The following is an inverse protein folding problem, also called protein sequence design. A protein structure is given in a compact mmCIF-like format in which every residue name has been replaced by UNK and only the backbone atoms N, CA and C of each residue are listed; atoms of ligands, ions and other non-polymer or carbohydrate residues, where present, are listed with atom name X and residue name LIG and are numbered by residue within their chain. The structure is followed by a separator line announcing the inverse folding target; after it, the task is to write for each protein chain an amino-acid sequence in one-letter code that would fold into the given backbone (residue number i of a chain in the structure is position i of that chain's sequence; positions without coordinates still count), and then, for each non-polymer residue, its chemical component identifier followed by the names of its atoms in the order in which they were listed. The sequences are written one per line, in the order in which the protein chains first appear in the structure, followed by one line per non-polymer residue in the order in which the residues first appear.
data_IF_791640936199
#
_entry.id   IF_791640936199
#
_cell.length_a   1.000
_cell.length_b   1.000
_cell.length_c   1.000
_cell.angle_alpha   90.00
_cell.angle_beta   90.00
_cell.angle_gamma   90.00
#
_symmetry.space_group_name_H-M   'P 1'
#
loop_
_entity.id
_entity.type
_entity.pdbx_description
1 polymer ?
#
# COMPACT_ATOMS: atom_id res chain seq x y z
N UNK A 1 -0.77 -17.57 -20.65
CA UNK A 1 -1.56 -17.48 -19.05
C UNK A 1 -0.33 -16.38 -18.48
N UNK A 2 -0.66 -15.37 -17.67
CA UNK A 2 0.06 -14.38 -17.21
C UNK A 2 0.25 -15.45 -15.73
N UNK A 3 1.61 -14.99 -15.16
CA UNK A 3 2.27 -15.49 -13.75
C UNK A 3 1.12 -14.98 -12.93
N UNK A 4 0.58 -15.74 -11.63
CA UNK A 4 -0.69 -15.32 -10.79
C UNK A 4 0.14 -14.44 -9.75
N UNK A 5 1.35 -14.85 -9.43
CA UNK A 5 1.79 -14.21 -8.60
C UNK A 5 2.51 -12.25 -9.25
N UNK A 6 2.67 -12.19 -10.38
CA UNK A 6 3.04 -11.39 -11.30
C UNK A 6 1.41 -10.20 -10.92
N UNK A 7 0.77 -10.96 -11.34
CA UNK A 7 -1.10 -10.45 -11.05
C UNK A 7 -1.02 -10.05 -9.78
N UNK A 8 -0.98 -10.51 -8.85
CA UNK A 8 -1.07 -10.37 -7.61
C UNK A 8 -0.39 -9.12 -7.31
N UNK A 9 1.10 -9.06 -7.35
CA UNK A 9 1.83 -7.63 -6.90
C UNK A 9 1.98 -6.68 -7.97
N UNK A 10 1.12 -6.89 -9.16
CA UNK A 10 0.83 -5.50 -9.95
C UNK A 10 -0.50 -4.72 -9.60
N UNK A 11 -1.65 -6.25 -8.92
CA UNK A 11 -2.87 -5.15 -8.35
C UNK A 11 -2.85 -4.96 -7.18
N UNK A 12 -1.87 -5.31 -6.25
CA UNK A 12 -1.42 -4.68 -5.08
C UNK A 12 -1.28 -3.15 -5.06
N UNK A 13 0.06 -2.88 -6.13
CA UNK A 13 0.64 -1.75 -6.07
C UNK A 13 -0.04 -1.23 -6.81
N UNK A 14 -0.78 -1.31 -7.79
CA UNK A 14 -1.33 -0.26 -8.39
C UNK A 14 -3.16 -0.01 -8.34
N UNK A 15 -3.32 -1.00 -7.70
CA UNK A 15 -5.23 -0.95 -7.40
C UNK A 15 -5.38 -0.77 -5.64
N UNK A 16 -5.02 -2.00 -4.99
CA UNK A 16 -4.85 -2.12 -3.95
C UNK A 16 -4.78 -0.95 -2.78
N UNK A 17 -3.06 -0.82 -2.74
CA UNK A 17 -2.67 0.47 -2.08
C UNK A 17 -3.34 2.05 -2.58
N UNK A 18 -3.06 2.05 -3.45
CA UNK A 18 -3.82 3.59 -3.94
C UNK A 18 -5.43 3.73 -3.56
N UNK A 19 -5.94 2.61 -3.69
CA UNK A 19 -7.70 2.91 -3.34
C UNK A 19 -7.34 2.82 -1.83
N UNK A 20 -6.81 2.40 -1.06
CA UNK A 20 -6.83 2.08 0.64
C UNK A 20 -6.45 3.59 0.88
N UNK A 21 -5.26 4.29 0.45
CA UNK A 21 -5.25 5.63 0.86
C UNK A 21 -6.54 6.56 0.28
N UNK A 22 -6.47 6.61 -1.03
CA UNK A 22 -7.82 7.59 -1.26
C UNK A 22 -9.60 6.82 -0.16
N UNK A 23 -9.77 5.96 0.39
CA UNK A 23 -10.36 6.08 1.21
C UNK A 23 -9.74 6.86 2.30
N UNK A 24 -8.91 6.50 3.34
CA UNK A 24 -8.56 7.81 4.13
C UNK A 24 -8.59 9.02 3.74
N UNK A 25 -8.20 9.27 2.40
CA UNK A 25 -8.25 10.79 2.15
C UNK A 25 -9.64 11.06 1.84
N UNK A 26 -10.46 10.04 1.12
CA UNK A 26 -11.67 10.94 1.73
C UNK A 26 -12.49 11.25 2.50
N UNK A 27 -12.05 11.17 3.46
CA UNK A 27 -12.76 10.90 5.31
C UNK A 27 -13.73 9.94 5.57
N UNK A 28 -14.26 9.23 4.01
CA UNK A 28 -15.42 8.22 4.64
C UNK A 28 -14.86 7.09 5.32
N UNK A 29 -13.88 6.99 5.75
CA UNK A 29 -12.94 6.03 6.99
C UNK A 29 -12.55 6.82 8.25
N UNK A 30 -12.71 8.16 8.23
CA UNK A 30 -11.85 8.71 9.38
C UNK A 30 -12.60 7.79 10.63
N UNK A 31 -13.69 7.99 10.85
CA UNK A 31 -13.97 8.06 11.86
C UNK A 31 -14.52 6.26 12.00
N UNK A 32 -13.82 5.46 11.63
CA UNK A 32 -13.63 3.96 11.74
C UNK A 32 -12.24 3.23 11.92
N UNK A 33 -11.22 3.88 11.53
CA UNK A 33 -9.98 3.03 11.73
C UNK A 33 -8.92 4.09 11.81
N UNK A 34 -8.21 4.26 12.99
CA UNK A 34 -6.88 4.71 13.39
C UNK A 34 -5.85 4.72 12.47
N UNK A 35 -5.52 5.93 11.84
CA UNK A 35 -3.86 5.96 11.21
C UNK A 35 -3.14 4.65 11.16
N UNK A 36 -2.80 4.05 12.58
CA UNK A 36 -1.95 3.12 12.73
C UNK A 36 -2.55 1.81 12.35
N UNK A 37 -3.64 1.59 12.47
CA UNK A 37 -4.63 0.56 11.49
C UNK A 37 -4.36 0.42 9.96
N UNK A 38 -4.79 1.89 8.82
CA UNK A 38 -4.01 2.14 8.05
C UNK A 38 -2.89 1.70 7.84
N UNK A 39 -1.91 1.80 8.48
CA UNK A 39 -0.74 1.52 8.36
C UNK A 39 0.09 0.09 8.21
N UNK A 40 -0.56 -0.24 9.28
CA UNK A 40 -0.79 -1.60 9.27
C UNK A 40 -1.10 -2.80 8.54
N UNK A 41 -2.24 -2.33 7.60
CA UNK A 41 -3.07 -2.81 6.81
C UNK A 41 -1.92 -2.73 5.29
N UNK A 42 -1.38 -1.53 5.00
CA UNK A 42 -0.43 -1.44 3.69
C UNK A 42 0.92 -2.07 4.02
N UNK A 43 1.12 -2.84 5.43
CA UNK A 43 2.25 -3.38 5.78
C UNK A 43 2.13 -4.91 5.54
N UNK A 44 0.64 -4.95 5.88
CA UNK A 44 0.40 -6.54 5.32
C UNK A 44 -0.15 -7.07 3.78
N UNK A 45 -0.84 -5.84 3.21
CA UNK A 45 -0.39 -5.91 1.89
C UNK A 45 1.30 -6.38 1.10
N UNK A 46 1.75 -5.44 1.51
CA UNK A 46 3.45 -5.18 1.15
C UNK A 46 4.06 -6.86 1.67
N UNK A 47 3.97 -7.25 2.46
CA UNK A 47 4.70 -8.45 3.12
C UNK A 47 3.95 -9.50 1.86
N UNK A 48 2.25 -9.76 1.54
CA UNK A 48 1.98 -10.53 0.36
C UNK A 48 2.23 -10.24 -0.58
N UNK A 49 3.12 -9.12 -1.18
CA UNK A 49 3.51 -8.66 -2.32
C UNK A 49 4.66 -9.35 -2.27
N UNK A 50 5.87 -9.00 -0.98
CA UNK A 50 6.86 -9.49 -1.15
C UNK A 50 6.85 -11.28 -0.94
N UNK A 51 5.98 -11.78 -0.26
CA UNK A 51 5.92 -13.41 -0.43
C UNK A 51 5.79 -13.91 -1.93
N UNK A 52 4.75 -13.42 -3.10
CA UNK A 52 4.89 -13.84 -4.00
C UNK A 52 6.28 -12.81 -5.15
N UNK A 53 6.46 -11.96 -4.48
CA UNK A 53 7.54 -11.90 -5.23
C UNK A 53 8.94 -13.08 -5.37
N UNK A 54 8.78 -13.88 -4.07
CA UNK A 54 10.01 -14.77 -4.16
C UNK A 54 9.48 -16.00 -5.02
N UNK A 55 8.42 -16.19 -5.83
CA UNK A 55 7.75 -17.26 -6.10
C UNK A 55 8.07 -16.77 -7.50
N UNK A 56 8.70 -15.57 -8.42
CA UNK A 56 9.48 -15.60 -9.07
C UNK A 56 10.57 -15.66 -9.67
N UNK A 57 10.93 -15.72 -10.62
CA UNK A 57 12.20 -16.14 -11.53
C UNK A 57 13.08 -14.89 -10.98
N UNK A 58 14.68 -15.16 -10.58
CA UNK A 58 15.29 -14.13 -9.56
C UNK A 58 15.59 -13.53 -10.90
N UNK A 59 15.81 -13.00 -11.86
CA UNK A 59 16.02 -12.32 -13.20
C UNK A 59 14.51 -10.74 -13.42
N UNK A 60 13.53 -11.33 -12.91
CA UNK A 60 12.26 -10.46 -12.35
C UNK A 60 12.33 -10.03 -11.28
N UNK A 61 12.88 -10.29 -10.06
CA UNK A 61 12.89 -9.92 -8.52
C UNK A 61 13.13 -8.54 -8.75
N UNK A 62 13.90 -8.19 -9.15
CA UNK A 62 14.61 -6.74 -9.36
C UNK A 62 13.69 -5.86 -9.25
N UNK A 63 12.77 -5.97 -10.73
CA UNK A 63 12.14 -4.97 -11.65
C UNK A 63 10.77 -5.21 -10.45
N UNK A 64 10.29 -6.35 -10.13
CA UNK A 64 9.17 -6.06 -8.74
C UNK A 64 9.61 -6.33 -7.62
N UNK A 65 10.68 -5.79 -7.26
CA UNK A 65 11.09 -5.32 -6.02
C UNK A 65 10.90 -4.06 -5.82
N UNK A 66 11.44 -3.33 -6.71
CA UNK A 66 11.74 -1.71 -6.68
C UNK A 66 10.21 -1.22 -7.07
N UNK A 67 9.20 -1.79 -7.81
CA UNK A 67 7.53 -1.71 -8.15
C UNK A 67 7.18 -1.78 -6.39
N UNK A 68 7.47 -2.84 -5.60
CA UNK A 68 6.30 -2.62 -3.92
C UNK A 68 7.29 -2.08 -3.43
N UNK A 69 8.95 -1.25 -3.78
CA UNK A 69 9.23 -0.34 -2.74
C UNK A 69 8.95 0.98 -2.79
N UNK A 70 8.43 0.85 -3.87
CA UNK A 70 8.02 2.61 -4.73
C UNK A 70 6.27 2.51 -4.34
N UNK A 71 5.65 1.71 -4.25
CA UNK A 71 4.25 1.87 -3.44
C UNK A 71 4.15 1.87 -2.46
N UNK A 72 4.93 1.56 -1.67
CA UNK A 72 5.29 1.41 -0.30
C UNK A 72 5.52 2.67 0.06
N UNK A 73 6.55 3.61 -0.26
CA UNK A 73 7.11 5.02 -0.30
C UNK A 73 6.07 5.65 -0.73
N UNK A 74 5.19 5.66 -1.68
CA UNK A 74 4.71 6.60 -1.93
C UNK A 74 2.97 6.82 -1.25
N UNK A 75 2.61 5.84 -1.42
CA UNK A 75 1.34 5.31 0.01
C UNK A 75 1.03 5.76 1.13
N UNK A 76 2.71 5.34 1.74
CA UNK A 76 2.99 5.88 3.24
C UNK A 76 3.26 7.46 3.45
N UNK A 77 3.91 8.02 2.43
CA UNK A 77 3.80 9.06 2.50
C UNK A 77 2.67 9.93 1.95
N UNK A 78 1.61 9.42 1.40
CA UNK A 78 0.75 10.28 1.45
C UNK A 78 -0.37 9.96 2.46
N UNK A 79 -0.49 8.85 3.17
CA UNK A 79 -1.01 8.90 4.54
C UNK A 79 -0.06 9.92 5.54
N UNK A 80 0.86 9.89 5.77
CA UNK A 80 1.70 10.84 6.50
C UNK A 80 1.76 12.49 6.15
N UNK A 81 1.19 13.11 4.92
CA UNK A 81 0.99 13.96 4.08
C UNK A 81 -0.63 14.77 5.28
N UNK A 82 -1.19 13.77 4.50
CA UNK A 82 -2.84 14.07 5.29
C UNK A 82 -2.87 14.02 6.53
N UNK A 83 -2.15 13.41 7.97
CA UNK A 83 -2.07 13.73 8.89
C UNK A 83 -1.71 14.95 9.44
N UNK A 84 -0.50 15.56 8.41
CA UNK A 84 0.13 16.73 8.99
C UNK A 84 -1.13 17.77 8.77
N UNK A 85 -1.83 17.70 7.65
CA UNK A 85 -2.64 18.10 7.10
C UNK A 85 -4.50 18.64 8.10
N UNK A 86 -4.32 17.55 9.00
CA UNK A 86 -5.83 17.73 9.91
C UNK A 86 -5.99 18.76 11.14
N UNK A 87 -6.29 19.45 10.85
CA UNK A 87 -6.81 20.43 12.12
C UNK A 87 -6.87 19.33 13.83
N UNK A 88 -5.85 19.96 14.73
CA UNK A 88 -6.09 19.34 15.70
C UNK A 88 -7.65 18.87 16.10
N UNK A 89 -8.04 17.74 16.51
CA UNK A 89 -9.41 17.49 16.99
C UNK A 89 -9.26 18.50 18.07
N UNK A 90 -10.61 19.49 18.11
CA UNK A 90 -10.74 20.53 19.43
C UNK A 90 -11.74 20.12 20.36
N UNK A 91 -11.22 19.37 21.67
CA UNK A 91 -11.68 18.77 22.44
C UNK A 91 -13.09 19.43 22.93
#
# INVERSE_FOLDING_TARGET
MTNPHKQLIDTICNEVLPNMVRLCESKKMADALNQDQFVTLIEQKIERANKSLKMLPPEEQPLYRQKIDYAYADNIDRLRREIANRPPVSL
#
